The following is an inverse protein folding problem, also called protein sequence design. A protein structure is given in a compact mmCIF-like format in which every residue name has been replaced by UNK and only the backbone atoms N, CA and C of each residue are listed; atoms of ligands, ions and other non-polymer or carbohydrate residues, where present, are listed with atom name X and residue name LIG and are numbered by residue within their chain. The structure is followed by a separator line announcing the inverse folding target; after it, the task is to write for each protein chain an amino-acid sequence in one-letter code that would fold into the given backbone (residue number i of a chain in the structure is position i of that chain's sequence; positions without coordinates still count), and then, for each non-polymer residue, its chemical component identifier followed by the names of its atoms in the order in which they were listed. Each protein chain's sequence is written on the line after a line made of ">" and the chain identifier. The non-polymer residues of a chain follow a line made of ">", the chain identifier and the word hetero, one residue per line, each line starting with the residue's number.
data_IF_214853969932
#
_entry.id   IF_214853969932
#
_cell.length_a   1.000
_cell.length_b   1.000
_cell.length_c   1.000
_cell.angle_alpha   90.00
_cell.angle_beta   90.00
_cell.angle_gamma   90.00
#
_symmetry.space_group_name_H-M   'P 1'
#
loop_
_entity.id
_entity.type
_entity.pdbx_description
1 polymer ?
#
# COMPACT_ATOMS: atom_id res chain seq x y z
N UNK A 1 10.92 -17.18 -0.85
CA UNK A 1 9.79 -17.57 -2.03
C UNK A 1 8.96 -16.30 -1.99
N UNK A 2 8.96 -15.63 -3.19
CA UNK A 2 8.43 -14.64 -3.95
C UNK A 2 6.87 -14.74 -3.67
N UNK A 3 6.22 -13.77 -3.20
CA UNK A 3 4.33 -13.84 -3.60
C UNK A 3 4.36 -13.16 -5.11
N UNK A 4 3.64 -13.82 -5.77
CA UNK A 4 3.17 -13.49 -7.12
C UNK A 4 1.88 -12.53 -6.95
N UNK A 5 1.52 -11.23 -7.35
CA UNK A 5 0.66 -10.53 -7.40
C UNK A 5 0.29 -9.80 -8.59
N UNK A 6 -0.97 -10.09 -9.24
CA UNK A 6 -2.10 -9.22 -10.27
C UNK A 6 -1.86 -7.78 -9.55
N UNK A 7 -1.04 -6.65 -9.74
CA UNK A 7 -1.36 -5.46 -9.40
C UNK A 7 -2.03 -4.43 -10.19
N UNK A 8 -2.84 -3.71 -9.76
CA UNK A 8 -3.36 -2.45 -10.43
C UNK A 8 -2.97 -1.57 -11.24
N UNK A 9 -2.71 -1.35 -12.28
CA UNK A 9 -2.38 -0.22 -13.15
C UNK A 9 -3.03 0.91 -12.91
N UNK A 10 -2.30 2.12 -12.65
CA UNK A 10 -3.19 3.42 -12.14
C UNK A 10 -2.92 3.87 -13.54
N UNK A 11 -4.10 4.56 -13.90
CA UNK A 11 -4.26 5.63 -15.22
C UNK A 11 -5.11 6.62 -14.85
N UNK A 12 -4.87 7.59 -15.92
CA UNK A 12 -5.35 8.85 -15.80
C UNK A 12 -6.54 9.38 -16.56
N UNK A 13 -7.60 9.44 -15.98
CA UNK A 13 -8.79 10.00 -17.54
C UNK A 13 -9.23 11.51 -16.94
N UNK A 14 -10.13 11.93 -18.19
CA UNK A 14 -10.82 12.62 -17.93
C UNK A 14 -12.59 12.94 -17.76
N UNK A 15 -13.19 13.14 -16.71
CA UNK A 15 -14.50 13.51 -16.80
C UNK A 15 -15.27 12.46 -18.35
N UNK A 16 -14.42 13.20 -19.29
CA UNK A 16 -15.33 12.96 -20.09
C UNK A 16 -15.05 11.81 -21.46
N UNK A 17 -13.90 11.29 -20.60
CA UNK A 17 -13.93 9.73 -20.87
C UNK A 17 -14.12 8.69 -19.78
N UNK A 18 -15.16 8.88 -19.01
CA UNK A 18 -15.23 8.49 -17.91
C UNK A 18 -15.80 6.49 -18.39
N UNK A 19 -16.27 6.38 -19.35
CA UNK A 19 -17.05 5.43 -19.71
C UNK A 19 -15.56 4.13 -19.72
N UNK A 20 -14.46 4.61 -20.46
CA UNK A 20 -13.40 4.29 -20.85
C UNK A 20 -12.59 4.12 -19.35
N UNK A 21 -12.54 5.20 -18.39
CA UNK A 21 -12.05 4.49 -17.09
C UNK A 21 -12.74 3.95 -16.34
N UNK A 22 -14.19 3.64 -16.34
CA UNK A 22 -14.84 2.28 -16.25
C UNK A 22 -14.25 1.21 -16.27
N UNK A 23 -14.08 1.05 -17.80
CA UNK A 23 -13.33 -0.27 -18.54
C UNK A 23 -12.04 -0.68 -18.20
N UNK A 24 -11.89 0.20 -17.83
CA UNK A 24 -10.52 0.00 -17.49
C UNK A 24 -10.38 -0.35 -15.86
N UNK A 25 -11.33 0.05 -15.13
CA UNK A 25 -11.12 -0.77 -14.05
C UNK A 25 -11.74 -1.55 -13.43
N UNK A 26 -13.03 -1.89 -14.40
CA UNK A 26 -13.60 -3.55 -14.55
C UNK A 26 -12.74 -4.52 -15.08
N UNK A 27 -11.53 -4.73 -15.07
CA UNK A 27 -10.07 -5.22 -15.79
C UNK A 27 -9.44 -5.52 -14.56
N UNK A 28 -9.82 -4.57 -13.64
CA UNK A 28 -8.99 -5.08 -12.70
C UNK A 28 -7.88 -3.97 -12.35
N UNK A 29 -7.82 -2.94 -13.26
CA UNK A 29 -7.08 -1.71 -13.46
C UNK A 29 -7.60 -0.15 -11.89
N UNK A 30 -6.23 0.47 -11.71
CA UNK A 30 -7.11 1.58 -10.76
C UNK A 30 -7.18 2.95 -11.68
N UNK A 31 -7.46 3.96 -11.34
CA UNK A 31 -7.91 4.76 -12.13
C UNK A 31 -8.14 6.31 -11.59
N UNK A 32 -7.44 7.34 -12.32
CA UNK A 32 -7.80 8.71 -11.61
C UNK A 32 -8.74 9.51 -12.65
N UNK A 33 -10.29 9.71 -11.93
CA UNK A 33 -11.20 10.57 -13.19
C UNK A 33 -11.06 11.71 -12.45
N UNK A 34 -10.60 12.64 -13.24
CA UNK A 34 -10.35 13.96 -12.94
C UNK A 34 -11.56 14.75 -13.83
N UNK A 35 -12.13 15.49 -12.31
CA UNK A 35 -13.22 16.59 -12.94
C UNK A 35 -12.57 18.04 -13.49
N UNK A 36 -11.65 18.09 -13.12
CA UNK A 36 -10.92 19.70 -13.20
C UNK A 36 -9.83 19.57 -12.94
N UNK A 37 -8.97 19.80 -13.11
CA UNK A 37 -7.58 20.83 -12.52
C UNK A 37 -7.59 20.18 -10.87
N UNK A 38 -6.36 19.60 -10.43
CA UNK A 38 -6.23 19.31 -9.17
C UNK A 38 -7.88 18.91 -8.16
N UNK A 39 -8.78 18.37 -9.12
CA UNK A 39 -9.84 17.48 -8.58
C UNK A 39 -9.75 16.60 -8.59
N UNK A 40 -9.53 15.38 -8.48
CA UNK A 40 -9.60 13.89 -8.72
C UNK A 40 -10.55 13.02 -8.09
N UNK A 41 -10.66 12.03 -8.80
CA UNK A 41 -11.73 10.83 -7.84
C UNK A 41 -10.75 9.48 -8.54
N UNK A 42 -10.75 8.93 -7.36
CA UNK A 42 -10.21 7.52 -7.44
C UNK A 42 -10.78 6.95 -7.54
N UNK A 43 -11.12 5.66 -8.66
CA UNK A 43 -11.89 4.73 -9.14
C UNK A 43 -11.39 3.52 -9.18
N UNK A 44 -11.92 2.22 -8.42
CA UNK A 44 -11.04 1.11 -8.13
C UNK A 44 -12.20 0.04 -8.14
N UNK A 45 -11.53 -1.34 -8.75
CA UNK A 45 -12.77 -2.56 -7.95
C UNK A 45 -13.63 -1.92 -6.14
N UNK A 46 -14.46 -2.78 -6.06
CA UNK A 46 -15.34 -2.53 -5.06
C UNK A 46 -14.03 -3.19 -4.00
N UNK A 47 -14.00 -2.55 -2.92
CA UNK A 47 -12.82 -3.27 -1.84
C UNK A 47 -13.65 -4.75 -1.41
N UNK A 48 -12.84 -5.74 -1.26
CA UNK A 48 -12.79 -7.07 -0.38
C UNK A 48 -12.62 -6.71 1.07
N UNK A 49 -13.48 -5.95 2.09
CA UNK A 49 -12.82 -5.94 3.10
C UNK A 49 -12.66 -7.45 4.53
N UNK A 50 -12.93 -8.75 3.56
CA UNK A 50 -12.47 -9.70 4.31
C UNK A 50 -11.30 -10.42 3.61
N UNK A 51 -10.71 -9.84 2.54
CA UNK A 51 -9.07 -9.95 1.89
C UNK A 51 -8.61 -9.01 2.94
N UNK A 52 -7.65 -9.28 3.82
CA UNK A 52 -6.60 -8.51 4.22
C UNK A 52 -5.49 -7.14 3.61
N UNK A 53 -5.26 -8.14 2.02
CA UNK A 53 -4.39 -7.94 1.57
C UNK A 53 -5.03 -7.40 -0.10
N UNK A 54 -6.25 -6.34 0.20
CA UNK A 54 -6.85 -5.86 -0.95
C UNK A 54 -6.36 -4.70 -1.09
N UNK A 55 -5.75 -4.69 -2.49
CA UNK A 55 -5.49 -3.36 -3.20
C UNK A 55 -5.76 -2.32 -3.41
N UNK A 56 -7.22 -2.48 -3.82
CA UNK A 56 -8.32 -1.35 -3.82
C UNK A 56 -8.20 -1.17 -2.34
N UNK A 57 -8.70 -1.66 -1.52
CA UNK A 57 -8.43 -0.85 0.31
C UNK A 57 -7.21 -0.54 0.31
N UNK A 58 -6.34 -0.99 0.41
CA UNK A 58 -5.07 -0.49 0.59
C UNK A 58 -4.78 1.12 -0.39
N UNK A 59 -5.36 1.13 -1.44
CA UNK A 59 -5.31 2.61 -2.46
C UNK A 59 -6.07 3.66 -1.85
N UNK A 60 -7.02 3.44 -1.32
CA UNK A 60 -7.89 4.29 -0.55
C UNK A 60 -7.21 4.57 0.86
N UNK A 61 -6.79 3.75 1.73
CA UNK A 61 -5.80 3.88 2.89
C UNK A 61 -4.53 5.06 2.71
N UNK A 62 -4.26 4.68 1.81
CA UNK A 62 -2.78 5.51 1.36
C UNK A 62 -3.16 6.74 1.17
N UNK A 63 -4.39 7.67 0.72
CA UNK A 63 -4.89 8.49 0.82
C UNK A 63 -5.59 8.81 2.01
N UNK A 64 -5.26 8.25 3.29
CA UNK A 64 -6.14 8.75 4.70
C UNK A 64 -7.11 8.72 4.57
N UNK A 65 -8.17 7.55 3.66
CA UNK A 65 -9.39 7.60 3.14
C UNK A 65 -9.89 6.58 4.32
N UNK A 66 -11.00 6.00 4.34
CA UNK A 66 -11.69 5.07 5.22
C UNK A 66 -13.24 4.96 4.65
N UNK A 67 -13.53 5.29 3.33
CA UNK A 67 -14.81 5.46 2.91
C UNK A 67 -14.82 6.05 1.68
N UNK A 68 -15.27 5.07 0.87
CA UNK A 68 -15.64 4.90 -0.93
C UNK A 68 -17.08 5.29 -1.05
N UNK A 69 -17.69 5.73 -2.21
CA UNK A 69 -19.21 5.20 -2.46
C UNK A 69 -19.03 4.53 -3.97
N UNK A 70 -19.97 4.22 -3.88
CA UNK A 70 -20.47 2.96 -5.48
C UNK A 70 -21.85 4.21 -6.07
N UNK A 71 -21.47 4.14 -6.93
CA UNK A 71 -22.96 4.89 -7.92
C UNK A 71 -24.02 4.19 -7.99
N UNK A 72 -24.77 4.32 -8.22
CA UNK A 72 -26.10 2.97 -8.41
C UNK A 72 -26.24 3.42 -9.90
N UNK A 73 -25.75 4.32 -10.58
CA UNK A 73 -26.07 4.99 -11.57
C UNK A 73 -25.04 5.35 -12.80
N UNK A 74 -25.06 5.38 -13.53
CA UNK A 74 -23.62 6.15 -14.87
C UNK A 74 -22.62 5.21 -15.25
N UNK A 75 -21.66 5.91 -15.41
CA UNK A 75 -20.33 4.72 -16.29
C UNK A 75 -19.84 3.79 -15.24
N UNK A 76 -20.05 4.90 -13.79
CA UNK A 76 -19.05 4.05 -12.88
C UNK A 76 -19.84 3.48 -12.01
N UNK A 77 -21.01 2.63 -12.83
CA UNK A 77 -21.75 2.27 -11.51
C UNK A 77 -21.35 0.74 -11.30
N UNK A 78 -21.28 0.38 -10.09
CA UNK A 78 -20.76 -1.01 -9.25
C UNK A 78 -19.32 -0.81 -9.05
N UNK A 79 -18.68 0.52 -9.41
CA UNK A 79 -17.24 0.82 -8.60
C UNK A 79 -16.99 1.51 -8.11
N UNK A 80 -16.15 1.22 -7.06
CA UNK A 80 -15.86 2.38 -5.39
C UNK A 80 -15.49 3.27 -6.29
N UNK A 81 -15.49 4.49 -5.19
CA UNK A 81 -15.31 5.69 -6.20
C UNK A 81 -14.70 6.40 -4.89
N UNK A 82 -13.52 7.05 -4.36
CA UNK A 82 -13.21 8.18 -3.50
C UNK A 82 -12.74 9.49 -4.09
N UNK A 83 -13.01 10.95 -3.63
CA UNK A 83 -12.87 11.73 -3.73
C UNK A 83 -11.11 11.73 -3.16
N UNK A 84 -10.24 11.88 -4.08
CA UNK A 84 -8.70 12.26 -3.68
C UNK A 84 -8.78 13.68 -2.78
N UNK A 85 -7.64 13.84 -2.09
CA UNK A 85 -7.62 14.99 -0.45
C UNK A 85 -6.68 15.57 -1.82
N UNK A 86 -6.72 17.15 -1.88
CA UNK A 86 -6.09 17.52 -2.65
C UNK A 86 -4.32 18.14 -2.20
N UNK A 87 -4.10 17.36 -0.93
CA UNK A 87 -2.72 17.36 -0.42
C UNK A 87 -2.30 15.89 -1.01
N UNK A 88 -2.97 15.25 -1.53
CA UNK A 88 -2.58 13.89 -2.10
C UNK A 88 -2.23 14.08 -3.44
N UNK A 89 -3.23 14.88 -4.29
CA UNK A 89 -2.88 14.57 -5.99
C UNK A 89 -1.40 14.24 -6.30
N UNK A 90 -0.15 15.08 -5.67
CA UNK A 90 0.93 14.57 -5.72
C UNK A 90 1.35 13.14 -5.93
N UNK A 91 0.45 11.99 -4.93
CA UNK A 91 0.37 11.15 -4.56
C UNK A 91 -0.55 10.22 -6.00
N UNK A 92 -1.10 10.44 -6.28
CA UNK A 92 -1.89 9.92 -7.66
C UNK A 92 -1.01 9.92 -8.78
N UNK A 93 -0.47 11.36 -8.86
CA UNK A 93 0.09 11.81 -9.90
C UNK A 93 1.46 10.87 -9.92
N UNK A 94 1.98 10.26 -8.96
CA UNK A 94 3.68 9.96 -8.97
C UNK A 94 3.02 7.86 -9.89
N UNK A 95 1.71 7.97 -8.99
CA UNK A 95 1.26 6.46 -9.46
C UNK A 95 1.24 6.46 -10.79
N UNK A 96 0.16 7.71 -11.46
CA UNK A 96 0.17 7.45 -12.60
C UNK A 96 1.25 7.37 -13.63
N UNK A 97 2.60 8.40 -12.86
CA UNK A 97 3.44 8.54 -13.96
C UNK A 97 4.43 7.27 -14.23
N UNK A 98 4.30 6.57 -12.61
CA UNK A 98 5.20 5.14 -12.69
C UNK A 98 4.93 3.93 -13.94
N UNK A 99 3.35 4.64 -13.78
CA UNK A 99 2.25 3.17 -14.68
C UNK A 99 2.52 3.71 -16.31
N UNK A 100 2.45 4.65 -16.08
CA UNK A 100 2.41 5.28 -17.89
C UNK A 100 2.97 4.32 -18.89
N UNK A 101 4.10 3.92 -18.53
CA UNK A 101 4.56 2.65 -19.69
C UNK A 101 3.85 1.30 -19.65
N UNK A 102 2.42 1.17 -18.64
CA UNK A 102 2.27 0.12 -18.69
C UNK A 102 1.06 -0.01 -19.60
N UNK A 103 0.73 -0.84 -20.47
CA UNK A 103 -0.40 -0.82 -21.34
C UNK A 103 -1.45 -1.56 -20.63
N UNK A 104 -1.70 -2.27 -19.92
CA UNK A 104 -2.42 -3.40 -19.86
C UNK A 104 -3.31 -2.94 -18.25
N UNK A 105 -4.31 -2.86 -17.57
CA UNK A 105 -5.06 -2.62 -16.57
C UNK A 105 -4.25 -3.37 -15.49
N UNK A 106 -3.68 -4.66 -15.08
CA UNK A 106 -2.83 -5.36 -14.53
C UNK A 106 -1.54 -5.73 -14.58
N UNK A 107 -0.84 -5.65 -14.01
CA UNK A 107 0.88 -6.48 -13.97
C UNK A 107 0.72 -7.45 -12.84
N UNK A 108 1.17 -8.49 -13.78
CA UNK A 108 1.88 -9.74 -12.96
C UNK A 108 3.72 -9.40 -12.30
N UNK A 109 3.68 -9.56 -10.94
CA UNK A 109 5.02 -8.77 -10.25
C UNK A 109 4.76 -9.96 -9.26
N UNK A 110 5.76 -10.72 -8.82
CA UNK A 110 6.60 -11.53 -8.24
C UNK A 110 7.38 -10.61 -7.28
N UNK A 111 7.16 -10.51 -5.55
CA UNK A 111 8.02 -9.75 -4.81
C UNK A 111 8.54 -10.74 -3.71
N UNK A 112 9.91 -10.68 -3.30
CA UNK A 112 10.19 -11.25 -2.18
C UNK A 112 10.54 -10.29 -0.53
N UNK A 113 9.91 -10.52 0.27
CA UNK A 113 9.74 -9.41 0.89
C UNK A 113 11.26 -9.85 2.22
N UNK A 114 11.38 -11.31 1.98
CA UNK A 114 12.81 -11.45 2.66
C UNK A 114 13.96 -11.15 2.00
N UNK A 115 14.05 -10.80 0.99
CA UNK A 115 14.93 -10.08 -0.06
C UNK A 115 15.23 -8.62 -0.13
N UNK A 116 13.66 -7.94 -0.50
CA UNK A 116 14.00 -6.57 -0.66
C UNK A 116 14.05 -5.94 0.85
N UNK A 117 13.88 -6.07 1.78
CA UNK A 117 13.50 -5.80 3.13
C UNK A 117 13.24 -3.67 3.12
N UNK A 118 12.43 -3.34 2.26
CA UNK A 118 11.88 -1.98 1.80
C UNK A 118 11.31 -1.48 2.74
N UNK A 119 10.15 -2.31 3.27
CA UNK A 119 9.11 -1.74 3.84
C UNK A 119 9.53 -1.96 4.64
N UNK A 120 10.30 -2.64 5.74
CA UNK A 120 11.09 -2.75 6.89
C UNK A 120 11.94 -1.32 7.56
N UNK A 121 11.66 -0.13 6.51
CA UNK A 121 12.41 0.95 6.57
C UNK A 121 11.38 2.63 6.52
N UNK A 122 11.57 3.20 7.64
CA UNK A 122 10.68 4.26 7.67
C UNK A 122 9.34 4.38 7.95
N UNK A 123 8.82 3.04 8.28
CA UNK A 123 7.52 2.42 8.57
C UNK A 123 7.32 2.18 9.76
N UNK A 124 6.02 3.14 10.32
CA UNK A 124 5.98 2.80 12.01
C UNK A 124 4.98 1.85 11.73
N UNK A 125 5.29 0.78 13.08
CA UNK A 125 4.58 -0.38 13.24
C UNK A 125 3.66 -0.37 14.16
N UNK A 126 2.69 -0.54 14.25
CA UNK A 126 1.41 -0.38 15.39
C UNK A 126 1.32 -1.70 16.03
N UNK A 127 1.84 -1.77 17.21
CA UNK A 127 1.57 -2.74 17.91
C UNK A 127 -0.05 -3.32 18.46
N UNK A 128 -1.26 -4.05 18.22
CA UNK A 128 -2.12 -3.98 18.65
C UNK A 128 -2.70 -5.48 19.90
N UNK A 129 -3.31 -5.67 21.02
CA UNK A 129 -3.51 -6.28 21.52
C UNK A 129 -3.04 -7.65 20.93
N UNK A 130 -4.03 -8.32 19.95
CA UNK A 130 -3.30 -9.53 19.01
C UNK A 130 -2.32 -9.89 18.90
N UNK A 131 -1.18 -9.09 18.48
CA UNK A 131 0.13 -8.79 18.62
C UNK A 131 0.70 -9.46 19.93
N UNK A 132 0.23 -8.50 21.05
CA UNK A 132 0.88 -8.75 22.50
C UNK A 132 1.13 -10.68 22.36
N UNK A 133 -0.55 -10.90 22.63
CA UNK A 133 -0.95 -12.47 22.28
C UNK A 133 -0.25 -12.96 21.63
N UNK A 134 0.09 -12.61 21.31
CA UNK A 134 1.24 -13.65 19.89
C UNK A 134 2.07 -13.60 20.21
N UNK A 135 2.68 -12.28 20.20
CA UNK A 135 4.06 -12.46 21.30
C UNK A 135 4.39 -12.92 22.72
N UNK A 136 3.05 -13.36 23.37
CA UNK A 136 3.39 -13.86 24.63
C UNK A 136 3.41 -15.63 24.39
N UNK A 137 2.56 -15.85 23.10
CA UNK A 137 2.68 -17.81 22.85
C UNK A 137 3.84 -17.73 22.41
N UNK A 138 4.56 -16.97 21.83
CA UNK A 138 6.03 -17.22 21.05
C UNK A 138 7.22 -17.34 22.52
N UNK A 139 6.81 -16.77 23.37
CA UNK A 139 7.48 -16.83 24.73
C UNK A 139 8.17 -15.43 24.67
N UNK A 140 8.06 -14.47 23.93
CA UNK A 140 8.76 -13.61 23.60
C UNK A 140 8.05 -12.04 23.84
N UNK A 141 7.67 -12.15 25.32
CA UNK A 141 7.29 -10.95 26.04
C UNK A 141 8.09 -9.80 26.02
N UNK A 142 9.74 -10.16 25.89
CA UNK A 142 10.06 -8.90 26.14
C UNK A 142 9.88 -8.04 24.91
N UNK A 143 10.01 -8.28 23.78
CA UNK A 143 9.60 -7.80 22.66
C UNK A 143 8.42 -6.50 22.93
N UNK A 144 7.50 -6.77 23.73
CA UNK A 144 6.79 -5.70 24.47
C UNK A 144 7.59 -4.16 25.33
N UNK A 145 8.66 -4.04 25.41
CA UNK A 145 9.34 -3.31 26.49
C UNK A 145 10.97 -3.02 25.26
N UNK A 146 11.35 -2.08 25.72
CA UNK A 146 12.79 -1.18 25.48
C UNK A 146 13.70 -2.15 25.46
N UNK A 147 14.12 -2.55 24.42
CA UNK A 147 14.46 -1.35 23.13
C UNK A 147 13.81 -1.83 21.93
N UNK A 148 12.62 -2.51 21.16
CA UNK A 148 11.97 -3.47 20.53
C UNK A 148 11.09 -2.64 20.53
N UNK A 149 10.22 -1.89 21.86
CA UNK A 149 9.18 -1.36 21.27
C UNK A 149 9.03 -0.10 22.46
N UNK A 150 8.47 1.25 21.63
CA UNK A 150 8.23 2.12 22.62
C UNK A 150 6.80 2.78 22.38
N UNK A 151 6.46 4.17 23.19
CA UNK A 151 5.05 4.46 23.11
C UNK A 151 5.16 5.66 22.35
N UNK A 152 4.15 6.02 21.32
CA UNK A 152 4.26 7.36 20.64
C UNK A 152 2.61 7.47 20.46
N UNK A 153 1.95 8.63 21.12
CA UNK A 153 0.86 9.26 21.15
C UNK A 153 -0.12 7.88 21.75
N UNK A 154 0.24 7.30 22.95
CA UNK A 154 -0.58 6.75 23.58
C UNK A 154 -0.69 5.35 23.22
N UNK A 155 0.08 4.59 21.79
CA UNK A 155 -0.07 3.75 21.06
C UNK A 155 1.61 3.08 21.77
N UNK A 156 1.17 1.49 21.65
CA UNK A 156 2.74 0.82 21.45
C UNK A 156 3.05 0.90 19.49
N UNK A 157 4.24 0.81 19.58
CA UNK A 157 5.03 0.82 17.95
C UNK A 157 6.36 0.16 17.81
N UNK A 158 6.62 -0.53 17.10
CA UNK A 158 7.63 -1.35 16.93
C UNK A 158 9.34 0.35 16.79
N UNK A 159 10.09 -0.27 17.77
CA UNK A 159 11.32 0.96 17.23
C UNK A 159 12.21 0.89 16.02
N UNK A 160 11.76 1.71 15.42
CA UNK A 160 13.00 1.96 14.40
C UNK A 160 14.39 2.69 14.86
N UNK A 161 15.30 2.27 14.34
CA UNK A 161 16.44 2.65 14.34
C UNK A 161 17.22 3.82 14.57
N UNK A 162 18.14 4.04 14.25
CA UNK A 162 18.44 6.33 13.89
C UNK A 162 18.48 6.58 12.59
N UNK A 163 18.56 5.14 11.72
CA UNK A 163 18.57 5.12 10.03
C UNK A 163 17.71 5.14 9.91
N UNK A 164 16.56 5.05 10.90
CA UNK A 164 14.92 4.53 10.31
C UNK A 164 14.85 3.25 10.17
N UNK A 165 15.66 2.15 10.06
CA UNK A 165 15.27 0.76 9.82
C UNK A 165 15.01 -0.04 11.33
N UNK A 166 13.80 -0.65 11.52
CA UNK A 166 13.08 -1.60 12.02
C UNK A 166 14.37 -2.03 12.52
N UNK A 167 14.14 -2.42 13.82
CA UNK A 167 15.39 -2.44 15.30
C UNK A 167 14.92 -4.19 14.84
N UNK A 168 14.67 -5.27 14.37
CA UNK A 168 14.26 -6.48 14.10
C UNK A 168 14.54 -6.84 12.33
N UNK A 169 14.67 -5.59 11.57
CA UNK A 169 15.41 -6.19 10.43
C UNK A 169 17.25 -6.58 10.67
N UNK A 170 17.24 -7.66 10.03
CA UNK A 170 18.81 -7.89 10.37
C UNK A 170 20.01 -7.29 8.73
N UNK A 171 20.87 -7.41 8.27
CA UNK A 171 22.06 -7.40 7.45
C UNK A 171 21.64 -8.02 6.26
N UNK A 172 21.03 -9.37 6.00
CA UNK A 172 20.52 -9.85 5.19
C UNK A 172 19.16 -9.68 4.49
N UNK A 173 18.36 -8.25 5.25
CA UNK A 173 17.14 -8.23 5.14
C UNK A 173 15.94 -9.18 5.94
N UNK A 174 16.20 -10.03 6.73
CA UNK A 174 15.49 -10.77 6.58
C UNK A 174 14.84 -10.12 8.56
N UNK A 175 13.85 -10.53 8.52
CA UNK A 175 13.22 -10.06 10.29
C UNK A 175 13.64 -11.15 11.23
N UNK A 176 14.20 -10.48 12.22
CA UNK A 176 14.56 -11.67 13.53
C UNK A 176 13.27 -11.93 14.05
N UNK A 177 12.00 -11.46 13.65
CA UNK A 177 10.55 -11.62 14.35
C UNK A 177 9.71 -12.25 13.15
N UNK A 178 10.05 -12.99 12.65
CA UNK A 178 9.41 -13.28 11.14
C UNK A 178 7.98 -13.71 11.38
N UNK A 179 8.70 -14.82 12.19
CA UNK A 179 7.11 -15.81 12.13
C UNK A 179 6.29 -15.31 12.83
N UNK A 180 6.16 -14.76 13.94
CA UNK A 180 5.76 -14.34 14.85
C UNK A 180 5.33 -12.75 14.95
N UNK A 181 5.91 -12.59 14.09
CA UNK A 181 5.47 -10.38 13.17
C UNK A 181 3.94 -9.95 13.51
N UNK A 182 3.58 -8.70 13.88
CA UNK A 182 3.05 -8.04 14.17
C UNK A 182 1.86 -8.25 12.90
N UNK A 183 0.85 -7.62 12.87
CA UNK A 183 -0.21 -8.02 12.08
C UNK A 183 0.15 -6.95 11.44
N UNK A 184 0.38 -5.91 11.73
CA UNK A 184 0.72 -4.47 10.23
C UNK A 184 1.58 -4.97 9.37
N UNK A 185 2.46 -5.55 10.13
CA UNK A 185 3.44 -6.16 9.18
C UNK A 185 3.45 -7.71 8.27
N UNK A 186 2.10 -8.66 9.02
CA UNK A 186 2.11 -9.34 8.27
C UNK A 186 1.09 -9.58 7.07
N UNK A 187 -0.04 -8.54 7.02
CA UNK A 187 -1.43 -8.15 6.41
C UNK A 187 -0.68 -7.04 5.64
N UNK A 188 0.67 -6.45 5.76
CA UNK A 188 0.70 -6.13 4.85
C UNK A 188 0.59 -6.06 3.26
N UNK A 189 -0.04 -5.75 2.27
CA UNK A 189 -0.18 -5.92 0.99
C UNK A 189 0.99 -5.86 0.19
N UNK A 190 1.51 -7.31 -0.48
CA UNK A 190 2.45 -6.54 -1.24
C UNK A 190 2.41 -6.25 -2.39
N UNK A 191 2.94 -5.67 -3.06
CA UNK A 191 2.49 -4.55 -4.84
C UNK A 191 1.77 -3.60 -4.12
N UNK A 192 1.24 -3.50 -3.00
CA UNK A 192 0.59 -1.71 -2.98
C UNK A 192 1.54 -0.82 -3.62
N UNK A 193 0.81 0.63 -3.39
CA UNK A 193 1.33 1.28 -3.44
C UNK A 193 2.26 1.99 -2.16
N UNK A 194 2.01 1.89 -0.89
CA UNK A 194 2.88 1.87 -0.36
C UNK A 194 4.37 1.02 -0.31
N UNK A 195 4.20 0.00 -0.50
CA UNK A 195 4.91 -1.33 -1.00
C UNK A 195 5.88 -0.86 -2.22
N UNK A 196 5.65 -0.32 -3.20
CA UNK A 196 5.94 -0.15 -4.32
C UNK A 196 6.79 1.33 -4.47
N UNK A 197 6.16 2.00 -3.44
CA UNK A 197 7.30 3.36 -2.98
C UNK A 197 8.19 2.87 -2.12
N UNK A 198 8.16 2.71 -1.00
CA UNK A 198 9.40 2.15 -0.20
C UNK A 198 10.83 1.48 -0.76
N UNK A 199 9.91 0.41 -1.85
CA UNK A 199 11.10 -0.14 -3.23
C UNK A 199 11.41 0.56 -3.46
N UNK A 200 11.00 1.81 -4.33
CA UNK A 200 12.00 2.92 -5.38
C UNK A 200 12.63 3.53 -3.88
N UNK A 201 12.02 4.09 -3.26
CA UNK A 201 12.94 5.15 -2.23
C UNK A 201 14.00 4.39 -1.50
N UNK A 202 13.96 3.43 -0.43
CA UNK A 202 14.54 2.56 -0.27
C UNK A 202 15.28 1.65 -0.58
N UNK A 203 15.49 1.00 -2.26
CA UNK A 203 15.94 0.13 -2.70
C UNK A 203 16.45 0.32 -3.77
N UNK A 204 16.06 1.54 -4.64
CA UNK A 204 15.97 2.02 -5.63
C UNK A 204 15.44 0.52 -6.93
N UNK A 205 14.91 0.32 -6.75
CA UNK A 205 13.83 -0.72 -7.21
C UNK A 205 12.20 -0.31 -7.67
N UNK A 206 12.24 -0.03 -8.58
CA UNK A 206 11.37 0.72 -10.07
C UNK A 206 10.55 -0.84 -10.52
N UNK A 207 8.84 -0.79 -10.20
CA UNK A 207 8.37 -1.63 -11.22
C UNK A 207 7.94 -0.77 -12.47
N UNK A 208 7.82 0.52 -12.11
CA UNK A 208 7.28 1.96 -13.67
C UNK A 208 8.46 2.55 -14.29
N UNK A 209 7.84 3.53 -15.05
CA UNK A 209 8.73 4.36 -15.07
C UNK A 209 9.77 5.33 -13.98
N UNK A 210 10.93 5.41 -14.16
CA UNK A 210 11.81 5.97 -12.99
C UNK A 210 11.47 7.14 -13.25
N UNK A 211 11.47 7.75 -12.35
CA UNK A 211 11.53 9.58 -11.95
C UNK A 211 12.62 10.62 -12.52
N UNK A 212 12.68 11.34 -13.16
CA UNK A 212 13.90 11.88 -13.76
C UNK A 212 14.61 12.35 -12.84
N UNK A 213 16.18 12.21 -13.10
CA UNK A 213 16.84 12.46 -11.63
C UNK A 213 17.44 14.44 -11.80
#
# INVERSE_FOLDING_TARGET
>A
MGTLVARPVVRSFSIRHSRECAAWVKQGGHAVLWEKPGRGMLVLPVPDESDPADLSLFSILDLGKRRWKVPAEGPLRGLATCLVPKDCNWIVQRRIDRDSQHESPTREIEIDCLECGACCEDNEVLIFDVDEKRFAEAGRLDLLKPPYTRRTDGKLVLTLLKNKKCRHLASDNKCGIYTFRADACRDFPVASECCLYARELERNLYDGVRPEA
#
